data_IF_527841427195
#
_entry.id   IF_527841427195
#
_cell.length_a   1.000
_cell.length_b   1.000
_cell.length_c   1.000
_cell.angle_alpha   90.00
_cell.angle_beta   90.00
_cell.angle_gamma   90.00
#
_symmetry.space_group_name_H-M   'P 1'
#
loop_
_entity.id
_entity.type
_entity.pdbx_description
1 polymer ?
#
# COMPACT_ATOMS: atom_id res chain seq x y z
N UNK A 1 -21.24 8.97 -1.31
CA UNK A 1 -19.89 7.93 -1.99
C UNK A 1 -19.65 6.96 -1.08
N UNK A 2 -19.82 5.60 -1.19
CA UNK A 2 -19.48 4.33 -0.59
C UNK A 2 -17.77 4.41 -1.25
N UNK A 3 -16.55 4.16 -0.12
CA UNK A 3 -15.68 4.02 -0.35
C UNK A 3 -15.71 2.18 -0.17
N UNK A 4 -14.76 1.82 -1.35
CA UNK A 4 -14.40 0.33 -2.18
C UNK A 4 -13.34 0.08 -0.70
N UNK A 5 -12.98 -1.40 -0.56
CA UNK A 5 -12.07 -2.28 -0.21
C UNK A 5 -11.09 -1.96 0.24
N UNK A 6 -10.61 -1.27 1.52
CA UNK A 6 -9.49 -0.47 1.82
C UNK A 6 -7.93 -1.80 2.15
N UNK A 7 -6.74 -1.33 1.64
CA UNK A 7 -5.60 -1.97 2.22
C UNK A 7 -4.63 -1.55 2.83
N UNK A 8 -3.78 -1.44 3.41
CA UNK A 8 -2.69 -1.12 3.79
C UNK A 8 -1.49 -1.55 3.77
N UNK A 9 -0.25 -1.14 3.44
CA UNK A 9 0.95 -1.46 3.09
C UNK A 9 1.90 -1.04 3.43
N UNK A 10 2.96 -1.51 4.19
CA UNK A 10 4.22 -0.86 5.11
C UNK A 10 5.46 -1.19 4.35
N UNK A 11 6.12 -0.15 3.79
CA UNK A 11 7.18 -0.88 2.52
C UNK A 11 8.41 -0.11 3.47
N UNK A 12 9.51 -0.97 3.47
CA UNK A 12 11.11 -0.47 4.29
C UNK A 12 11.45 0.38 3.23
N UNK A 13 12.31 1.53 3.27
CA UNK A 13 13.17 2.61 2.72
C UNK A 13 14.40 2.55 3.04
N UNK A 14 15.09 2.64 2.06
CA UNK A 14 16.57 2.75 2.01
C UNK A 14 17.04 4.03 2.03
N UNK A 15 15.91 5.05 1.33
CA UNK A 15 16.35 6.21 1.55
C UNK A 15 15.15 7.49 0.46
N UNK A 16 15.80 8.47 1.13
CA UNK A 16 14.69 9.61 0.35
C UNK A 16 14.60 9.76 -1.15
N UNK A 17 15.67 9.15 -2.17
CA UNK A 17 15.40 8.95 -3.63
C UNK A 17 14.90 7.93 -3.92
N UNK A 18 14.52 6.33 -3.40
CA UNK A 18 13.72 5.88 -3.17
C UNK A 18 12.61 5.70 -3.03
N UNK A 19 12.28 7.03 -1.80
CA UNK A 19 10.82 6.96 -1.72
C UNK A 19 9.95 7.60 -2.59
N UNK A 20 10.71 8.85 -3.48
CA UNK A 20 10.71 9.64 -4.62
C UNK A 20 10.36 9.04 -5.57
N UNK A 21 11.01 8.14 -6.15
CA UNK A 21 10.42 6.80 -6.88
C UNK A 21 9.78 5.74 -7.36
N UNK A 22 9.48 5.86 -5.48
CA UNK A 22 8.05 4.92 -4.99
C UNK A 22 6.65 6.03 -5.61
N UNK A 23 7.04 7.39 -4.94
CA UNK A 23 5.93 8.28 -5.00
C UNK A 23 5.40 8.04 -6.35
N UNK A 24 6.21 7.86 -7.70
CA UNK A 24 6.17 8.81 -9.34
C UNK A 24 5.69 7.37 -9.15
N UNK A 25 6.03 5.97 -9.12
CA UNK A 25 5.42 5.03 -9.28
C UNK A 25 3.71 4.96 -9.20
N UNK A 26 3.28 5.07 -7.66
CA UNK A 26 2.09 5.54 -7.15
C UNK A 26 1.49 6.22 -8.09
N UNK A 27 1.98 7.58 -8.54
CA UNK A 27 1.08 8.33 -9.02
C UNK A 27 0.55 7.93 -10.36
N UNK A 28 1.61 6.89 -11.14
CA UNK A 28 1.08 6.41 -12.31
C UNK A 28 -0.10 4.93 -12.06
N UNK A 29 0.11 4.41 -11.08
CA UNK A 29 -1.13 3.59 -10.73
C UNK A 29 -2.45 4.62 -10.67
N UNK A 30 -2.58 5.20 -9.95
CA UNK A 30 -3.05 5.94 -9.42
C UNK A 30 -4.22 6.93 -10.50
N UNK A 31 -3.13 7.49 -11.58
CA UNK A 31 -4.14 7.96 -12.93
C UNK A 31 -4.33 6.64 -13.88
N UNK A 32 -4.11 5.40 -13.80
CA UNK A 32 -5.27 4.40 -14.35
C UNK A 32 -6.15 3.96 -13.57
N UNK A 33 -6.78 4.79 -12.20
CA UNK A 33 -7.93 4.08 -12.09
C UNK A 33 -8.32 3.08 -10.74
N UNK A 34 -7.22 2.34 -11.02
CA UNK A 34 -7.35 0.99 -9.77
C UNK A 34 -6.99 0.94 -8.93
N UNK A 35 -6.54 1.66 -8.42
CA UNK A 35 -6.73 2.10 -7.03
C UNK A 35 -6.73 3.76 -6.99
N UNK A 36 -7.04 4.17 -5.34
CA UNK A 36 -6.58 5.24 -5.08
C UNK A 36 -5.78 4.87 -3.71
N UNK A 37 -4.86 6.16 -3.65
CA UNK A 37 -4.24 6.40 -2.54
C UNK A 37 -4.72 7.24 -1.22
N UNK A 38 -5.48 6.76 -0.01
CA UNK A 38 -6.75 7.62 0.63
C UNK A 38 -5.33 8.09 2.23
N UNK A 39 -4.12 7.42 2.13
CA UNK A 39 -3.39 7.52 3.53
C UNK A 39 -2.19 7.59 3.28
N UNK A 40 -1.25 8.20 3.47
CA UNK A 40 0.38 7.82 3.64
C UNK A 40 0.68 8.65 5.14
N UNK A 41 1.51 7.76 5.48
CA UNK A 41 2.59 8.38 6.13
C UNK A 41 4.08 7.73 5.83
N UNK A 42 5.00 8.75 6.47
CA UNK A 42 6.52 8.31 6.40
C UNK A 42 7.31 8.15 7.64
N UNK A 43 7.87 6.92 8.11
CA UNK A 43 8.09 6.61 9.74
C UNK A 43 9.41 6.82 9.46
N UNK A 44 10.63 7.01 10.38
CA UNK A 44 11.64 7.13 10.36
C UNK A 44 12.05 6.61 11.98
N UNK A 45 13.41 5.65 12.06
CA UNK A 45 13.59 5.65 13.21
C UNK A 45 14.83 5.80 13.11
N UNK A 46 15.57 6.45 14.10
CA UNK A 46 17.21 6.61 14.56
C UNK A 46 18.23 5.49 14.91
N UNK A 47 18.94 5.69 14.97
CA UNK A 47 20.13 4.84 15.73
C UNK A 47 19.79 4.29 16.99
N UNK A 48 19.23 5.43 17.72
CA UNK A 48 19.08 5.75 19.18
C UNK A 48 17.52 5.17 19.83
N UNK A 49 16.52 4.95 18.28
CA UNK A 49 15.01 4.57 18.39
C UNK A 49 14.36 5.58 18.66
N UNK A 50 14.82 6.88 18.33
CA UNK A 50 13.89 7.94 18.41
C UNK A 50 12.87 8.16 16.96
N UNK A 51 11.57 7.95 17.07
CA UNK A 51 10.73 8.03 15.83
C UNK A 51 10.60 8.90 15.30
N UNK A 52 10.57 9.54 14.41
CA UNK A 52 9.94 10.68 13.17
C UNK A 52 8.59 9.87 12.12
N UNK A 53 7.99 10.93 12.37
CA UNK A 53 6.12 10.75 11.98
C UNK A 53 6.23 11.95 10.75
N UNK A 54 5.87 11.01 10.06
CA UNK A 54 5.45 12.90 8.97
C UNK A 54 4.62 12.35 8.26
N UNK A 55 3.70 13.35 8.06
CA UNK A 55 2.31 13.50 6.71
C UNK A 55 2.42 13.41 5.86
N UNK A 56 1.65 13.11 4.89
CA UNK A 56 2.33 13.16 3.30
C UNK A 56 1.91 14.59 3.13
N UNK A 57 0.67 15.38 3.70
CA UNK A 57 0.65 16.74 3.33
C UNK A 57 1.23 17.85 3.81
N UNK A 58 2.46 17.40 5.53
CA UNK A 58 3.46 18.14 5.32
C UNK A 58 4.48 17.61 4.23
N UNK A 59 4.81 16.69 3.55
CA UNK A 59 5.68 16.70 2.54
C UNK A 59 5.31 17.36 1.18
N UNK A 60 4.05 17.07 1.25
CA UNK A 60 3.80 17.88 0.02
C UNK A 60 4.23 19.03 0.39
N UNK A 61 4.13 19.98 1.06
CA UNK A 61 4.07 21.45 1.56
C UNK A 61 5.95 21.81 1.36
N UNK A 62 6.83 21.32 1.25
CA UNK A 62 7.90 20.83 1.23
C UNK A 62 8.30 20.78 -0.19
N UNK A 63 7.78 19.66 -1.24
CA UNK A 63 8.14 19.17 -2.21
C UNK A 63 6.80 18.75 -2.74
N UNK A 64 5.81 20.15 -3.32
CA UNK A 64 4.90 19.60 -3.71
C UNK A 64 4.90 19.71 -5.25
N UNK A 65 6.16 19.31 -6.41
CA UNK A 65 6.16 18.41 -7.51
C UNK A 65 6.43 16.83 -7.29
N UNK A 66 6.88 16.52 -6.10
CA UNK A 66 6.58 15.40 -5.22
C UNK A 66 4.98 14.39 -5.40
N UNK A 67 4.60 15.36 -4.04
CA UNK A 67 3.52 14.85 -3.64
C UNK A 67 2.25 15.15 -3.74
N UNK A 68 1.74 16.35 -4.23
CA UNK A 68 0.75 17.13 -4.73
C UNK A 68 -0.47 16.31 -5.13
N UNK A 69 0.09 15.33 -6.28
CA UNK A 69 -1.45 14.95 -6.92
C UNK A 69 -1.95 13.80 -6.23
N UNK A 70 -1.18 13.07 -5.04
CA UNK A 70 -2.03 12.21 -3.55
C UNK A 70 -2.12 12.76 -2.87
N UNK A 71 -1.46 14.23 -2.25
CA UNK A 71 -2.29 14.41 -1.28
C UNK A 71 -3.38 14.85 -1.22
N UNK A 72 -4.04 15.57 -2.34
CA UNK A 72 -5.55 15.91 -2.39
C UNK A 72 -6.26 15.03 -2.28
N UNK A 73 -6.18 13.85 -2.14
CA UNK A 73 -7.52 12.64 -2.28
C UNK A 73 -7.11 12.44 -0.55
N UNK A 74 -6.20 12.56 -0.01
CA UNK A 74 -5.87 11.69 1.32
C UNK A 74 -7.14 11.87 2.32
N UNK A 75 -7.64 11.12 3.05
CA UNK A 75 -8.72 11.14 3.98
C UNK A 75 -8.03 11.48 5.29
N UNK A 76 -6.94 10.89 6.13
CA UNK A 76 -6.22 10.96 7.17
C UNK A 76 -6.73 9.92 8.13
N UNK A 77 -6.97 8.69 7.94
CA UNK A 77 -7.50 7.69 8.19
C UNK A 77 -6.78 6.92 9.45
N UNK A 78 -5.57 7.07 9.83
CA UNK A 78 -4.50 6.61 11.02
C UNK A 78 -4.47 7.03 11.93
N UNK A 79 -5.02 6.60 13.00
CA UNK A 79 -4.85 7.31 14.30
C UNK A 79 -3.28 7.03 15.12
N UNK A 80 -3.60 7.64 15.82
CA UNK A 80 -2.09 7.91 17.07
C UNK A 80 -1.64 6.51 17.53
N UNK A 81 -2.45 5.60 17.52
CA UNK A 81 -2.35 4.38 18.01
C UNK A 81 -1.79 3.27 17.20
N UNK A 82 -2.69 3.63 15.70
CA UNK A 82 -2.12 2.61 14.73
C UNK A 82 -0.84 2.77 14.03
N UNK A 83 -0.15 4.33 14.11
CA UNK A 83 0.98 4.41 14.16
C UNK A 83 1.96 4.27 15.22
N UNK A 84 1.58 4.11 16.44
CA UNK A 84 2.69 3.19 17.46
C UNK A 84 2.93 2.22 17.18
N UNK A 85 1.89 1.05 16.42
CA UNK A 85 1.90 -0.29 16.78
C UNK A 85 2.89 -0.76 15.24
N UNK A 86 2.67 0.11 14.08
CA UNK A 86 3.46 -0.01 13.00
C UNK A 86 4.87 0.94 13.36
N UNK A 87 4.91 1.97 14.07
CA UNK A 87 6.87 2.26 14.58
C UNK A 87 7.63 1.32 14.77
N UNK A 88 6.45 0.23 15.77
CA UNK A 88 7.63 -1.46 16.24
C UNK A 88 7.70 -1.98 15.04
N UNK A 89 7.11 -1.83 14.12
CA UNK A 89 7.77 -2.84 12.82
C UNK A 89 9.29 -2.21 12.08
N UNK A 90 9.00 -0.94 12.34
CA UNK A 90 10.83 0.08 11.74
C UNK A 90 11.88 -0.31 13.07
N UNK A 91 12.82 -1.21 12.48
CA UNK A 91 14.02 -0.99 12.89
C UNK A 91 14.52 -0.10 13.38
N UNK A 92 15.52 -0.04 14.08
CA UNK A 92 16.12 1.39 14.28
C UNK A 92 17.42 1.80 13.53
N UNK A 93 17.46 3.06 12.50
CA UNK A 93 18.13 3.26 12.07
C UNK A 93 17.30 3.23 10.46
N UNK A 94 16.19 2.72 9.98
CA UNK A 94 15.84 2.92 8.94
C UNK A 94 14.84 3.89 8.90
N UNK A 95 13.61 3.45 7.63
CA UNK A 95 12.34 4.17 7.62
C UNK A 95 11.62 3.28 6.84
N UNK A 96 10.38 3.93 6.61
CA UNK A 96 9.16 3.00 6.30
C UNK A 96 8.01 4.28 5.58
N UNK A 97 7.72 3.44 4.12
CA UNK A 97 6.20 4.28 3.69
C UNK A 97 4.82 3.60 4.14
N UNK A 98 4.03 4.20 5.13
CA UNK A 98 2.78 3.02 5.05
C UNK A 98 2.07 3.98 4.21
N UNK A 99 1.19 3.47 3.32
CA UNK A 99 0.06 3.52 2.24
C UNK A 99 -1.35 2.65 2.71
N UNK A 100 -2.03 3.88 3.01
CA UNK A 100 -3.70 3.13 2.67
C UNK A 100 -4.32 3.64 1.40
N UNK A 101 -4.64 2.71 0.55
CA UNK A 101 -5.41 2.55 -0.58
C UNK A 101 -6.43 2.07 -0.69
N UNK A 102 -7.31 2.37 -1.40
CA UNK A 102 -9.18 1.89 -2.08
C UNK A 102 -8.84 1.03 -2.96
N UNK A 103 -9.08 0.28 -3.38
CA UNK A 103 -9.38 -0.74 -4.70
C UNK A 103 -10.68 0.26 -5.12
N UNK A 104 -10.32 1.09 -6.02
CA UNK A 104 -11.52 1.77 -6.65
C UNK A 104 -11.85 0.59 -7.73
N UNK A 105 -11.24 -0.24 -8.50
CA UNK A 105 -11.45 -1.07 -9.77
C UNK A 105 -12.92 -2.48 -9.27
N UNK A 106 -12.98 -2.64 -7.39
CA UNK A 106 -13.86 -3.31 -6.86
C UNK A 106 -15.17 -2.69 -7.47
N UNK A 107 -15.34 -1.71 -7.21
CA UNK A 107 -16.36 -0.65 -6.88
C UNK A 107 -17.57 -1.38 -8.44
N UNK A 108 -16.81 -0.93 -9.46
CA UNK A 108 -17.74 -1.54 -10.45
C UNK A 108 -17.82 -2.97 -10.86
N UNK A 109 -16.71 -3.54 -10.32
CA UNK A 109 -17.09 -5.20 -10.47
C UNK A 109 -18.16 -5.43 -9.56
N UNK A 110 -18.33 -4.63 -8.14
CA UNK A 110 -18.89 -5.08 -7.01
C UNK A 110 -20.48 -4.93 -7.50
N UNK A 111 -20.74 -3.88 -8.00
CA UNK A 111 -22.21 -3.04 -8.60
C UNK A 111 -22.71 -4.20 -9.83
N UNK A 112 -21.76 -4.80 -10.64
CA UNK A 112 -22.17 -5.90 -11.74
C UNK A 112 -22.35 -7.25 -11.05
N UNK A 113 -21.77 -7.80 -9.80
CA UNK A 113 -21.84 -8.81 -9.80
C UNK A 113 -23.47 -8.35 -8.26
N UNK A 114 -23.33 -7.63 -7.69
CA UNK A 114 -25.14 -7.24 -6.77
C UNK A 114 -26.14 -7.27 -8.00
N UNK A 115 -25.97 -6.93 -9.04
CA UNK A 115 -26.94 -6.69 -10.09
C UNK A 115 -27.51 -8.18 -10.47
N UNK A 116 -26.51 -8.75 -10.24
CA UNK A 116 -26.40 -10.15 -11.38
C UNK A 116 -27.01 -11.22 -9.79
N UNK A 117 -27.57 -10.96 -9.12
CA UNK A 117 -27.45 -11.45 -7.35
C UNK A 117 -26.32 -12.17 -6.76
N UNK A 118 -25.26 -11.84 -7.00
CA UNK A 118 -24.20 -12.26 -6.58
C UNK A 118 -23.67 -11.19 -5.46
N UNK A 119 -22.61 -11.73 -4.33
CA UNK A 119 -21.86 -10.89 -3.36
C UNK A 119 -20.24 -10.96 -3.49
N UNK A 120 -19.35 -10.30 -3.05
CA UNK A 120 -17.94 -10.48 -2.51
C UNK A 120 -18.30 -10.97 -1.13
N UNK A 121 -17.90 -12.64 -1.12
CA UNK A 121 -17.47 -12.82 0.42
C UNK A 121 -16.57 -12.84 1.06
N UNK A 122 -15.62 -12.59 0.53
CA UNK A 122 -14.09 -12.91 0.92
C UNK A 122 -12.88 -11.81 0.48
N UNK A 123 -12.02 -11.64 0.26
CA UNK A 123 -11.24 -10.82 0.06
C UNK A 123 -9.91 -10.50 0.64
N UNK A 124 -8.39 -10.39 0.32
CA UNK A 124 -7.25 -9.99 0.94
C UNK A 124 -6.25 -10.02 0.29
N UNK A 125 -5.51 -9.69 0.85
CA UNK A 125 -3.76 -9.54 0.47
C UNK A 125 -2.92 -11.08 0.50
N UNK A 126 -2.81 -11.70 0.31
CA UNK A 126 -1.65 -13.02 0.48
C UNK A 126 -0.24 -12.43 0.64
N UNK A 127 0.29 -12.97 1.57
CA UNK A 127 1.31 -12.52 2.49
C UNK A 127 2.03 -12.90 1.15
N UNK A 128 3.80 -12.84 1.62
CA UNK A 128 4.96 -13.48 0.59
C UNK A 128 5.50 -14.53 1.04
N UNK A 129 5.50 -14.89 1.85
CA UNK A 129 5.62 -16.11 2.06
C UNK A 129 4.66 -17.45 1.81
N UNK A 130 3.57 -17.42 2.05
CA UNK A 130 2.28 -17.78 1.34
C UNK A 130 2.73 -17.91 -0.66
N UNK A 131 2.76 -16.71 -0.75
CA UNK A 131 3.21 -16.64 -2.41
C UNK A 131 4.41 -17.23 -3.00
N UNK A 132 5.40 -17.69 -2.06
CA UNK A 132 6.58 -18.38 -2.02
C UNK A 132 6.42 -19.94 -2.43
N UNK A 133 5.60 -20.47 -1.50
CA UNK A 133 5.12 -21.76 -1.68
C UNK A 133 3.84 -21.43 -2.84
N UNK A 134 3.26 -20.98 -3.26
CA UNK A 134 2.37 -21.32 -4.15
C UNK A 134 3.29 -21.12 -5.78
N UNK A 135 4.55 -20.22 -5.58
CA UNK A 135 5.35 -19.82 -6.79
C UNK A 135 6.25 -21.66 -6.89
N UNK A 136 6.50 -21.83 -5.76
CA UNK A 136 7.22 -23.62 -5.95
C UNK A 136 6.06 -24.40 -6.19
N UNK A 137 5.38 -24.41 -5.97
CA UNK A 137 3.89 -25.27 -6.03
C UNK A 137 3.90 -25.91 -7.59
N UNK A 138 3.62 -24.30 -8.15
CA UNK A 138 3.21 -24.08 -9.78
C UNK A 138 4.73 -24.64 -10.32
N UNK A 139 5.51 -24.03 -9.85
CA UNK A 139 7.08 -24.89 -10.53
C UNK A 139 6.80 -26.58 -10.68
N UNK A 140 6.48 -26.99 -10.11
CA UNK A 140 6.69 -27.95 -9.55
C UNK A 140 5.91 -28.83 -10.83
N UNK A 141 4.20 -28.22 -10.49
CA UNK A 141 3.56 -28.51 -11.61
C UNK A 141 3.88 -28.56 -13.10
N UNK A 142 4.48 -27.47 -13.36
CA UNK A 142 5.21 -27.53 -14.87
C UNK A 142 6.14 -27.94 -15.07
N UNK A 143 6.85 -28.41 -14.25
CA UNK A 143 7.93 -29.63 -14.20
C UNK A 143 7.24 -30.97 -14.79
N UNK A 144 6.51 -31.11 -13.90
CA UNK A 144 5.55 -32.42 -14.34
C UNK A 144 5.06 -32.42 -15.61
N UNK A 145 4.18 -31.53 -16.29
CA UNK A 145 3.86 -31.15 -17.00
C UNK A 145 4.73 -31.28 -18.66
N UNK A 146 5.93 -31.17 -18.31
CA UNK A 146 6.86 -30.65 -19.31
C UNK A 146 7.89 -32.05 -19.85
N UNK A 147 7.45 -32.96 -18.23
CA UNK A 147 7.85 -34.34 -18.63
C UNK A 147 7.77 -35.61 -18.87
N UNK A 148 5.60 -35.07 -18.99
CA UNK A 148 5.04 -36.39 -19.25
C UNK A 148 4.94 -36.70 -20.66
#
# INVERSE_FOLDING_TARGET
MKVGPLEYIVIGVPDRKFTHALINELKSIHSKGAISVVDMIFISKDTGGEVSVQEISELSKNEPEVYSEISNDLMGLMTLQDIEQLTQQVSPGTAAVVIIFEHTWVKGLAGHIKNGGGAVLSGGMIQEDIMKTLNEELAAVKEVEQNA
#
